data_IF_080238042362
#
_entry.id   IF_080238042362
#
_cell.length_a   1.000
_cell.length_b   1.000
_cell.length_c   1.000
_cell.angle_alpha   90.00
_cell.angle_beta   90.00
_cell.angle_gamma   90.00
#
_symmetry.space_group_name_H-M   'P 1'
#
loop_
_entity.id
_entity.type
_entity.pdbx_description
1 polymer ?
#
# COMPACT_ATOMS: atom_id res chain seq x y z
N UNK A 1 -6.82 14.28 2.04
CA UNK A 1 -8.00 14.18 0.88
C UNK A 1 -8.25 13.42 -0.08
N UNK A 2 -7.13 12.45 -0.89
CA UNK A 2 -7.43 11.72 -1.73
C UNK A 2 -8.08 10.60 -0.72
N UNK A 3 -8.04 9.94 -0.03
CA UNK A 3 -8.53 9.16 0.74
C UNK A 3 -10.31 9.49 0.95
N UNK A 4 -10.16 10.36 1.47
CA UNK A 4 -11.68 11.02 1.93
C UNK A 4 -12.34 11.04 0.20
N UNK A 5 -11.81 11.73 -0.31
CA UNK A 5 -12.66 11.58 -1.81
C UNK A 5 -12.89 9.98 -2.26
N UNK A 6 -11.92 9.32 -2.60
CA UNK A 6 -12.06 7.58 -2.53
C UNK A 6 -13.30 7.03 -1.69
N UNK A 7 -13.15 7.25 -0.41
CA UNK A 7 -14.33 6.67 0.72
C UNK A 7 -15.76 7.33 0.03
N UNK A 8 -15.67 8.97 -0.32
CA UNK A 8 -17.37 9.19 -1.40
C UNK A 8 -17.62 8.38 -2.42
N UNK A 9 -16.61 7.73 -2.94
CA UNK A 9 -17.04 7.20 -4.55
C UNK A 9 -17.45 5.84 -3.64
N UNK A 10 -16.51 5.30 -3.12
CA UNK A 10 -17.23 3.93 -2.38
C UNK A 10 -18.62 3.86 -2.06
N UNK A 11 -18.86 5.01 -1.20
CA UNK A 11 -20.23 4.99 -0.59
C UNK A 11 -21.49 5.56 -1.62
N UNK A 12 -20.79 6.08 -3.01
CA UNK A 12 -21.62 5.88 -3.88
C UNK A 12 -22.17 5.06 -5.05
N UNK A 13 -21.46 3.44 -4.73
CA UNK A 13 -21.22 2.80 -5.29
C UNK A 13 -21.22 1.43 -4.83
N UNK A 14 -22.08 1.14 -3.26
CA UNK A 14 -22.09 0.22 -2.03
C UNK A 14 -22.35 -1.25 -3.22
N UNK A 15 -23.24 -1.22 -4.53
CA UNK A 15 -24.02 -2.32 -4.81
C UNK A 15 -22.10 -3.24 -5.65
N UNK A 16 -21.44 -2.15 -5.82
CA UNK A 16 -19.71 -2.80 -6.29
C UNK A 16 -18.75 -3.37 -5.72
N UNK A 17 -19.38 -3.55 -4.40
CA UNK A 17 -18.61 -3.99 -3.38
C UNK A 17 -19.01 -5.76 -3.05
N UNK A 18 -17.94 -6.17 -2.36
CA UNK A 18 -18.36 -7.72 -2.19
C UNK A 18 -19.76 -8.07 -1.42
N UNK A 19 -20.37 -8.95 -1.81
CA UNK A 19 -21.28 -9.70 -1.00
C UNK A 19 -21.43 -9.28 0.89
N UNK A 20 -20.13 -9.76 1.31
CA UNK A 20 -19.49 -9.54 3.08
C UNK A 20 -19.74 -7.93 3.25
N UNK A 21 -19.18 -7.32 2.29
CA UNK A 21 -19.13 -5.52 2.34
C UNK A 21 -20.96 -4.79 2.64
N UNK A 22 -21.37 -5.69 1.74
CA UNK A 22 -22.93 -5.28 1.16
C UNK A 22 -23.89 -5.87 2.37
N UNK A 23 -23.50 -6.95 3.20
CA UNK A 23 -24.64 -7.60 4.09
C UNK A 23 -24.42 -6.82 5.17
N UNK A 24 -23.00 -6.09 5.34
CA UNK A 24 -22.85 -5.20 7.01
C UNK A 24 -23.50 -3.67 6.23
N UNK A 25 -23.32 -3.56 5.63
CA UNK A 25 -23.91 -1.75 4.99
C UNK A 25 -25.89 -2.13 5.35
N UNK A 26 -26.34 -3.49 5.10
CA UNK A 26 -27.78 -3.89 4.93
C UNK A 26 -27.84 -3.89 7.01
N UNK A 27 -27.11 -4.20 7.69
CA UNK A 27 -27.35 -4.11 9.07
C UNK A 27 -26.62 -2.58 9.98
N UNK A 28 -27.01 -1.74 8.86
CA UNK A 28 -26.88 -0.25 9.60
C UNK A 28 -25.42 0.02 9.99
N UNK A 29 -24.19 -0.73 9.68
CA UNK A 29 -22.87 -0.78 9.77
C UNK A 29 -22.03 0.10 8.13
N UNK A 30 -22.51 1.64 8.52
CA UNK A 30 -21.26 2.36 7.81
C UNK A 30 -19.68 1.75 7.77
N UNK A 31 -19.23 0.64 7.12
CA UNK A 31 -17.97 0.22 7.17
C UNK A 31 -16.85 1.59 6.77
N UNK A 32 -17.62 2.98 6.32
CA UNK A 32 -16.58 3.89 5.89
C UNK A 32 -17.12 5.27 7.17
N UNK A 33 -17.64 4.62 8.30
CA UNK A 33 -17.92 5.52 9.33
C UNK A 33 -18.17 5.07 10.41
N UNK A 34 -17.90 5.14 11.37
CA UNK A 34 -18.00 4.67 12.74
C UNK A 34 -17.55 5.54 14.09
N UNK A 35 -18.18 5.26 15.02
CA UNK A 35 -18.15 5.96 16.23
C UNK A 35 -16.50 7.06 16.72
N UNK A 36 -16.42 7.97 16.86
CA UNK A 36 -14.98 8.54 16.88
C UNK A 36 -14.29 8.79 15.32
N UNK A 37 -14.83 8.34 14.68
CA UNK A 37 -13.61 8.56 13.35
C UNK A 37 -13.35 10.46 13.03
N UNK A 38 -12.50 10.91 12.60
CA UNK A 38 -12.14 12.30 12.15
C UNK A 38 -11.44 12.18 10.93
N UNK A 39 -11.92 12.97 9.60
CA UNK A 39 -11.46 12.81 8.73
C UNK A 39 -10.74 14.53 8.85
N UNK A 40 -9.55 14.39 8.64
CA UNK A 40 -8.59 15.60 8.22
C UNK A 40 -8.65 16.08 6.95
N UNK A 41 -9.25 17.17 6.45
CA UNK A 41 -8.71 17.40 4.70
C UNK A 41 -8.12 18.84 4.37
N UNK A 42 -7.83 19.78 5.96
CA UNK A 42 -7.00 20.90 5.76
C UNK A 42 -5.35 20.22 6.28
N UNK A 43 -4.58 20.62 6.26
CA UNK A 43 -2.96 20.63 6.53
C UNK A 43 -3.29 21.37 8.35
N UNK A 44 -3.76 22.40 8.46
CA UNK A 44 -4.71 22.99 9.75
C UNK A 44 -5.20 21.77 10.69
N UNK A 45 -5.96 21.62 10.31
CA UNK A 45 -6.59 20.35 11.01
C UNK A 45 -5.96 18.70 11.17
N UNK A 46 -5.09 18.66 10.50
CA UNK A 46 -3.93 17.86 10.84
C UNK A 46 -3.37 18.14 11.92
N UNK A 47 -2.73 19.38 11.99
CA UNK A 47 -2.08 19.32 12.66
C UNK A 47 -2.82 19.21 14.03
N UNK A 48 -4.00 19.58 14.23
CA UNK A 48 -4.52 19.43 15.69
C UNK A 48 -4.77 18.08 16.16
N UNK A 49 -4.39 16.92 15.21
CA UNK A 49 -4.45 15.48 15.85
C UNK A 49 -3.08 15.27 17.07
N UNK A 50 -2.33 16.14 16.94
CA UNK A 50 -1.34 16.15 17.91
C UNK A 50 -1.61 16.83 18.85
N UNK A 51 -2.42 17.39 19.58
CA UNK A 51 -3.21 17.93 20.71
C UNK A 51 -4.54 16.75 21.05
N UNK A 52 -4.50 16.83 20.17
CA UNK A 52 -6.16 15.28 20.53
C UNK A 52 -5.70 14.19 21.59
N UNK A 53 -6.61 14.36 22.37
CA UNK A 53 -6.90 12.88 23.44
C UNK A 53 -6.01 11.39 23.48
N UNK A 54 -5.00 10.90 23.92
CA UNK A 54 -4.85 9.27 23.46
C UNK A 54 -5.55 8.36 24.56
N UNK A 55 -5.78 7.46 24.31
CA UNK A 55 -4.99 6.79 22.83
C UNK A 55 -5.83 7.45 21.72
N UNK A 56 -5.06 7.02 20.68
CA UNK A 56 -5.99 7.66 18.80
C UNK A 56 -5.06 6.43 18.17
N UNK A 57 -5.66 6.53 17.20
CA UNK A 57 -5.18 5.65 16.00
C UNK A 57 -5.07 6.78 14.70
N UNK A 58 -3.98 7.31 14.22
CA UNK A 58 -3.82 8.01 12.61
C UNK A 58 -3.67 7.27 11.82
N UNK A 59 -4.36 7.31 10.99
CA UNK A 59 -4.51 6.76 9.48
C UNK A 59 -3.98 8.15 8.42
N UNK A 60 -3.16 7.49 7.64
CA UNK A 60 -2.65 8.30 6.89
C UNK A 60 -1.86 8.04 5.64
N UNK A 61 -2.23 8.68 4.16
CA UNK A 61 -1.83 8.43 2.63
C UNK A 61 -0.44 8.36 3.01
N UNK A 62 0.48 7.80 1.99
CA UNK A 62 2.04 7.85 1.61
C UNK A 62 2.00 6.38 2.33
N UNK A 63 1.93 5.19 1.36
CA UNK A 63 2.60 3.65 1.99
C UNK A 63 3.63 3.69 2.11
N UNK A 64 4.13 4.07 1.39
CA UNK A 64 5.94 4.10 1.64
C UNK A 64 6.46 4.87 2.43
N UNK A 65 5.96 5.91 2.76
CA UNK A 65 6.46 6.99 4.14
C UNK A 65 7.48 7.70 3.40
N UNK A 66 7.13 7.70 2.43
CA UNK A 66 8.12 9.16 1.26
C UNK A 66 7.31 10.29 1.40
N UNK A 67 6.52 10.67 1.80
CA UNK A 67 6.07 12.06 1.85
C UNK A 67 4.50 12.46 2.74
N UNK A 68 3.91 13.43 2.32
CA UNK A 68 2.79 13.90 2.39
C UNK A 68 2.55 14.44 4.04
N UNK A 69 1.40 13.65 4.70
CA UNK A 69 0.95 14.43 6.01
C UNK A 69 1.68 13.14 6.59
N UNK A 70 1.66 12.16 6.58
CA UNK A 70 2.28 10.72 7.27
C UNK A 70 3.61 11.11 7.69
N UNK A 71 4.50 11.43 6.87
CA UNK A 71 5.85 11.76 7.48
C UNK A 71 6.48 13.01 8.66
N UNK A 72 5.29 13.93 8.70
CA UNK A 72 4.53 14.71 9.77
C UNK A 72 4.71 14.25 11.04
N UNK A 73 3.67 13.11 11.12
CA UNK A 73 2.67 12.57 11.95
C UNK A 73 4.33 11.52 12.86
N UNK A 74 4.53 10.90 11.77
CA UNK A 74 5.91 9.60 12.07
C UNK A 74 6.96 10.95 12.63
N UNK A 75 7.62 11.89 12.40
CA UNK A 75 8.07 12.49 12.71
C UNK A 75 8.27 13.35 14.73
N UNK A 76 6.90 13.32 14.52
CA UNK A 76 6.05 13.60 15.66
C UNK A 76 6.04 12.83 17.22
N UNK A 77 5.54 11.60 16.48
CA UNK A 77 5.19 10.15 17.45
C UNK A 77 6.27 8.98 17.93
N UNK A 78 7.60 8.65 16.47
CA UNK A 78 7.99 7.61 16.77
C UNK A 78 9.10 7.33 17.17
N UNK A 79 9.36 8.46 18.29
CA UNK A 79 10.32 8.70 18.93
C UNK A 79 9.89 8.17 20.67
N UNK A 80 8.70 8.17 20.81
CA UNK A 80 8.34 7.73 21.68
C UNK A 80 8.01 6.16 21.74
N UNK A 81 8.50 4.98 22.73
CA UNK A 81 7.89 4.18 22.64
C UNK A 81 7.14 3.05 23.04
N UNK A 82 5.77 3.98 23.28
CA UNK A 82 4.68 3.68 24.02
C UNK A 82 3.54 3.62 22.76
N UNK A 83 3.92 4.19 21.45
CA UNK A 83 3.65 4.14 20.23
C UNK A 83 4.09 3.09 18.93
N UNK A 84 3.27 2.67 18.64
CA UNK A 84 3.12 2.15 17.47
C UNK A 84 2.90 2.29 15.75
N UNK A 85 3.87 1.78 15.38
CA UNK A 85 3.44 2.35 13.64
C UNK A 85 3.14 0.97 12.94
N UNK A 86 2.33 0.79 12.27
CA UNK A 86 1.94 -0.21 11.13
C UNK A 86 1.68 0.16 9.92
N UNK A 87 2.24 -0.40 9.14
CA UNK A 87 2.30 -0.28 7.72
C UNK A 87 1.62 -1.41 6.93
N UNK A 88 0.65 -0.99 5.99
CA UNK A 88 -0.13 -1.66 5.34
C UNK A 88 0.12 -2.23 4.28
N UNK A 89 0.70 -3.35 4.15
CA UNK A 89 1.47 -4.20 2.90
C UNK A 89 2.60 -3.93 2.37
N UNK A 90 3.31 -4.06 1.21
CA UNK A 90 4.86 -3.88 0.76
C UNK A 90 5.08 -3.03 0.51
N UNK A 91 6.52 -2.80 1.07
CA UNK A 91 7.23 -1.33 1.36
C UNK A 91 8.71 -1.70 0.37
N UNK A 92 8.52 -1.30 -0.74
CA UNK A 92 9.82 -0.79 -1.73
C UNK A 92 11.05 -0.48 -1.03
N UNK A 93 12.07 -1.31 -1.36
CA UNK A 93 13.48 -1.07 -1.18
C UNK A 93 13.91 0.43 -1.73
N UNK A 94 14.31 0.93 -0.70
CA UNK A 94 14.89 2.19 -0.56
C UNK A 94 13.75 3.56 -0.40
N UNK A 95 12.93 3.37 0.31
CA UNK A 95 11.89 4.02 0.38
C UNK A 95 12.12 4.15 2.38
N UNK A 96 11.51 5.16 2.62
CA UNK A 96 11.54 5.03 4.30
C UNK A 96 11.04 4.10 5.27
N UNK A 97 9.38 4.03 4.25
CA UNK A 97 8.80 2.48 5.22
C UNK A 97 9.50 1.16 4.70
N UNK A 98 10.19 1.36 3.85
CA UNK A 98 11.36 -0.28 4.32
C UNK A 98 12.30 -0.11 4.59
N UNK A 99 12.76 1.40 4.81
CA UNK A 99 13.92 1.22 6.32
C UNK A 99 13.36 0.79 7.45
N UNK A 100 12.33 1.74 7.85
CA UNK A 100 11.63 1.33 9.29
C UNK A 100 11.39 -0.36 9.51
N UNK A 101 10.34 -0.64 8.02
CA UNK A 101 10.18 -2.20 8.69
C UNK A 101 11.80 -3.08 8.60
N UNK A 102 12.33 -2.71 8.15
CA UNK A 102 13.70 -3.43 8.50
C UNK A 102 14.39 -3.37 9.62
N UNK A 103 14.00 -2.28 10.37
CA UNK A 103 14.82 -2.23 11.61
C UNK A 103 15.88 -0.73 11.45
N UNK A 104 15.73 0.07 10.58
CA UNK A 104 16.28 1.58 10.98
C UNK A 104 16.06 1.79 12.08
N UNK A 105 17.30 2.36 13.02
CA UNK A 105 16.98 2.88 13.94
C UNK A 105 16.58 4.55 14.26
N UNK A 106 16.75 5.03 13.31
CA UNK A 106 16.59 6.18 12.95
C UNK A 106 16.73 6.91 11.45
N UNK A 107 16.21 8.11 11.24
CA UNK A 107 15.70 8.58 9.95
C UNK A 107 15.72 9.99 10.30
N UNK A 108 16.27 10.68 9.26
CA UNK A 108 16.13 12.43 8.59
C UNK A 108 15.05 12.81 8.16
N UNK A 109 14.73 13.88 9.18
CA UNK A 109 13.50 14.66 9.04
C UNK A 109 13.77 16.16 8.94
N UNK A 110 13.69 16.31 7.40
CA UNK A 110 14.01 17.79 7.43
C UNK A 110 15.89 18.18 8.11
N UNK A 111 16.05 18.98 8.93
CA UNK A 111 17.51 19.50 9.64
C UNK A 111 17.29 18.48 10.71
N UNK A 112 16.25 17.86 11.26
CA UNK A 112 16.35 16.87 12.46
C UNK A 112 16.52 15.24 12.36
N UNK A 113 17.56 15.01 13.01
CA UNK A 113 17.73 12.89 13.21
C UNK A 113 16.76 12.65 14.18
N UNK A 114 15.90 12.05 13.99
CA UNK A 114 15.16 11.01 14.69
C UNK A 114 15.12 9.96 14.98
N UNK A 115 15.29 9.75 16.25
CA UNK A 115 15.44 8.22 16.69
C UNK A 115 14.04 7.60 16.75
N UNK A 116 14.33 6.32 16.57
CA UNK A 116 12.90 5.35 16.36
C UNK A 116 12.97 4.85 17.67
N UNK A 117 12.25 4.76 18.27
CA UNK A 117 11.75 4.13 20.01
C UNK A 117 10.34 3.19 19.76
N UNK A 118 9.38 4.02 18.68
CA UNK A 118 8.45 3.18 18.48
C UNK A 118 8.32 1.82 18.22
N UNK A 119 7.60 0.58 18.10
CA UNK A 119 7.34 -0.67 17.60
C UNK A 119 6.81 -0.49 15.98
N UNK A 120 7.55 -1.03 15.49
CA UNK A 120 7.04 -0.99 13.84
C UNK A 120 7.04 -2.59 12.93
N UNK A 121 5.34 -2.64 13.06
CA UNK A 121 5.27 -3.61 12.43
C UNK A 121 4.48 -3.57 11.11
N UNK A 122 4.62 -4.59 10.13
CA UNK A 122 3.82 -4.42 8.68
C UNK A 122 3.09 -5.92 8.75
N UNK A 123 2.18 -5.33 8.04
CA UNK A 123 0.68 -6.35 7.61
C UNK A 123 0.30 -6.64 6.56
N UNK A 124 0.97 -7.80 5.80
CA UNK A 124 0.76 -8.07 4.47
C UNK A 124 -0.51 -8.49 3.83
N UNK A 125 -1.36 -8.68 4.49
CA UNK A 125 -2.54 -9.40 4.69
C UNK A 125 -3.73 -8.50 3.65
N UNK A 126 -3.62 -7.66 3.64
CA UNK A 126 -4.55 -6.34 3.18
C UNK A 126 -4.37 -5.49 1.81
N UNK A 127 -3.67 -6.69 1.04
CA UNK A 127 -2.94 -6.34 -0.68
C UNK A 127 -4.37 -6.64 -1.44
N UNK A 128 -4.60 -5.72 -2.19
CA UNK A 128 -5.43 -5.89 -3.61
C UNK A 128 -4.86 -6.52 -5.01
N UNK A 129 -3.71 -6.84 -4.89
CA UNK A 129 -2.93 -6.96 -6.04
C UNK A 129 -3.34 -8.41 -6.14
N UNK A 130 -3.52 -8.99 -7.69
CA UNK A 130 -3.36 -10.47 -7.77
C UNK A 130 -1.96 -11.10 -7.46
N UNK A 131 -2.52 -11.93 -6.48
CA UNK A 131 -0.83 -12.69 -6.15
C UNK A 131 -0.18 -13.44 -7.66
N UNK A 132 0.91 -14.21 -7.21
CA UNK A 132 1.84 -14.87 -8.66
C UNK A 132 0.59 -16.09 -9.34
N UNK A 133 0.07 -16.76 -8.10
CA UNK A 133 -0.99 -17.96 -9.06
C UNK A 133 -2.27 -16.82 -9.81
N UNK A 134 -2.86 -15.84 -9.15
CA UNK A 134 -3.70 -15.24 -9.98
C UNK A 134 -3.40 -14.69 -11.13
N UNK A 135 -2.33 -14.54 -11.29
CA UNK A 135 -1.19 -13.44 -12.33
C UNK A 135 -1.10 -15.03 -13.30
N UNK A 136 -0.92 -15.89 -12.69
CA UNK A 136 -0.31 -17.47 -13.46
C UNK A 136 -1.80 -17.91 -14.13
N UNK A 137 -2.96 -17.72 -13.54
CA UNK A 137 -3.90 -17.96 -14.46
C UNK A 137 -4.66 -17.09 -15.37
N UNK A 138 -4.17 -16.01 -14.44
CA UNK A 138 -4.75 -14.77 -15.76
C UNK A 138 -3.78 -15.05 -16.72
N UNK A 139 -2.86 -15.01 -16.97
CA UNK A 139 -1.92 -15.67 -18.34
C UNK A 139 -1.95 -16.62 -19.30
N UNK A 140 -2.31 -17.93 -18.17
CA UNK A 140 -2.52 -18.92 -19.27
C UNK A 140 -4.15 -19.11 -19.57
N UNK A 141 -4.65 -18.33 -18.90
CA UNK A 141 -6.28 -17.86 -19.92
C UNK A 141 -5.68 -17.74 -21.50
N UNK A 142 -4.87 -17.24 -21.55
CA UNK A 142 -4.13 -17.04 -23.11
C UNK A 142 -3.46 -18.03 -24.09
N UNK A 143 -4.21 -18.11 -25.37
CA UNK A 143 -3.02 -18.95 -26.15
C UNK A 143 -1.82 -19.39 -25.84
N UNK A 144 -0.89 -20.34 -26.50
CA UNK A 144 0.36 -20.85 -26.47
C UNK A 144 1.23 -19.87 -27.22
N UNK A 145 0.30 -19.35 -28.31
CA UNK A 145 1.29 -18.49 -29.24
C UNK A 145 1.21 -16.60 -28.32
N UNK A 146 0.72 -16.50 -27.85
CA UNK A 146 0.67 -15.63 -27.36
C UNK A 146 1.92 -14.92 -26.52
N UNK A 147 2.80 -13.52 -26.80
CA UNK A 147 3.65 -12.76 -26.22
C UNK A 147 3.80 -12.69 -24.87
N UNK A 148 4.10 -13.15 -23.77
CA UNK A 148 4.25 -12.81 -22.72
C UNK A 148 5.44 -11.87 -22.22
N UNK A 149 5.09 -10.30 -21.70
CA UNK A 149 5.82 -9.54 -21.46
C UNK A 149 5.97 -8.73 -19.94
N UNK A 150 6.90 -9.36 -19.04
CA UNK A 150 6.68 -8.82 -17.94
C UNK A 150 7.35 -7.61 -17.43
N UNK A 151 7.01 -6.40 -17.06
CA UNK A 151 7.04 -4.91 -16.69
C UNK A 151 6.67 -4.56 -15.19
N UNK A 152 7.43 -3.75 -14.60
CA UNK A 152 7.16 -3.11 -13.79
C UNK A 152 7.10 -4.05 -12.31
N UNK A 153 8.08 -4.82 -12.38
CA UNK A 153 8.24 -6.09 -11.00
C UNK A 153 9.43 -5.72 -10.33
N UNK A 154 9.98 -6.52 -9.26
CA UNK A 154 10.74 -6.49 -8.63
C UNK A 154 11.92 -7.75 -9.48
N UNK A 155 13.01 -7.16 -9.94
CA UNK A 155 13.67 -8.18 -10.81
C UNK A 155 13.89 -9.80 -10.38
N UNK A 156 14.04 -10.50 -9.45
CA UNK A 156 13.91 -11.19 -8.88
C UNK A 156 12.94 -11.80 -8.95
N UNK A 157 11.32 -11.44 -8.94
CA UNK A 157 10.12 -11.89 -8.73
C UNK A 157 10.06 -11.77 -10.38
N UNK A 158 10.44 -11.40 -11.06
CA UNK A 158 10.04 -11.13 -12.47
C UNK A 158 10.60 -12.70 -13.09
N UNK A 159 12.04 -12.82 -12.45
CA UNK A 159 12.89 -13.92 -13.04
C UNK A 159 11.85 -15.32 -12.27
N UNK A 160 11.76 -15.12 -11.07
CA UNK A 160 10.39 -16.20 -10.83
C UNK A 160 9.35 -16.63 -11.82
N UNK A 161 8.54 -15.51 -11.60
CA UNK A 161 7.40 -15.55 -12.20
C UNK A 161 7.86 -15.91 -14.26
N UNK A 162 8.96 -15.56 -15.17
CA UNK A 162 9.34 -15.76 -16.28
C UNK A 162 9.53 -17.31 -16.29
N UNK A 163 10.33 -17.93 -15.08
CA UNK A 163 10.30 -19.63 -15.18
C UNK A 163 9.25 -19.89 -14.79
N UNK A 164 8.21 -19.99 -14.05
CA UNK A 164 6.44 -20.60 -13.94
C UNK A 164 5.79 -20.76 -15.09
N UNK A 165 6.07 -19.31 -16.22
CA UNK A 165 5.47 -19.31 -16.81
C UNK A 165 5.78 -20.03 -18.27
N UNK A 166 7.40 -20.68 -18.48
CA UNK A 166 8.02 -20.57 -19.81
C UNK A 166 7.79 -21.96 -19.98
N UNK A 167 6.68 -23.17 -19.13
CA UNK A 167 6.33 -24.23 -19.19
C UNK A 167 4.76 -24.25 -19.92
N UNK A 168 4.34 -23.27 -20.16
CA UNK A 168 3.41 -23.31 -20.63
C UNK A 168 3.62 -22.23 -22.10
N UNK A 169 4.28 -21.08 -21.87
CA UNK A 169 5.09 -20.12 -23.31
C UNK A 169 6.03 -20.17 -24.10
N UNK A 170 6.93 -21.29 -23.46
CA UNK A 170 8.47 -22.01 -24.06
C UNK A 170 9.01 -19.82 -24.02
N UNK A 171 9.58 -19.74 -25.56
CA UNK A 171 10.17 -18.62 -26.04
C UNK A 171 9.73 -17.55 -25.65
N UNK A 172 8.33 -17.44 -25.26
CA UNK A 172 7.34 -16.19 -26.17
C UNK A 172 7.12 -15.45 -24.36
N UNK A 173 7.65 -15.80 -23.15
CA UNK A 173 8.28 -15.36 -22.27
C UNK A 173 9.09 -14.39 -22.22
N UNK A 174 9.00 -12.78 -22.06
CA UNK A 174 10.59 -11.84 -21.87
C UNK A 174 10.11 -10.82 -21.36
N UNK A 175 11.13 -10.92 -20.22
CA UNK A 175 11.39 -9.98 -19.06
C UNK A 175 11.52 -8.34 -20.00
N UNK A 176 11.36 -7.32 -19.99
CA UNK A 176 11.69 -6.15 -20.27
C UNK A 176 12.71 -5.05 -19.38
N UNK A 177 13.63 -4.71 -19.14
CA UNK A 177 14.66 -3.96 -18.36
C UNK A 177 14.15 -2.33 -18.71
N UNK A 178 13.71 -2.19 -19.73
CA UNK A 178 13.13 -0.73 -19.65
C UNK A 178 11.75 -0.40 -20.33
N UNK A 179 11.20 0.78 -19.61
CA UNK A 179 9.67 0.40 -20.13
C UNK A 179 9.32 1.07 -21.24
N UNK A 180 10.22 1.76 -21.95
CA UNK A 180 10.51 2.77 -23.16
C UNK A 180 9.81 1.86 -24.42
N UNK A 181 10.31 0.67 -24.64
CA UNK A 181 10.34 -0.08 -25.85
C UNK A 181 9.06 -0.88 -26.28
N UNK A 182 8.35 -0.85 -25.11
CA UNK A 182 6.77 -1.52 -25.65
C UNK A 182 6.29 -0.88 -26.86
N UNK A 183 6.47 -0.73 -28.13
CA UNK A 183 5.83 0.30 -29.02
C UNK A 183 5.78 -1.54 -29.71
N UNK A 184 4.38 -1.45 -30.37
CA UNK A 184 3.71 -2.24 -31.12
C UNK A 184 4.54 -2.11 -32.26
N UNK A 185 5.11 -3.40 -32.74
CA UNK A 185 5.22 -3.27 -34.35
C UNK A 185 4.00 -4.65 -34.58
#
# INVERSE_FOLDING_TARGET
PLAARATKIYKQHLSLLNDEAQEDMKHDRDIFDFPHLKITTQVAESKTINHSPTPKIIMAGSGMAEGGRLIHHLAHYISDPRNQVLFMGFQVPGTLGHKLTHGAFDFDYYDKHIKIKATVDKIDGFSAHADQDDLYKWATSFGKQTQIMLVHGNPEAMVAFAEKLQPQFDKNVKILKDEINVLCQ
#
